data_IF_206233430429
#
_entry.id   IF_206233430429
#
_cell.length_a   1.000
_cell.length_b   1.000
_cell.length_c   1.000
_cell.angle_alpha   90.00
_cell.angle_beta   90.00
_cell.angle_gamma   90.00
#
_symmetry.space_group_name_H-M   'P 1'
#
loop_
_entity.id
_entity.type
_entity.pdbx_description
1 polymer ?
#
# COMPACT_ATOMS: atom_id res chain seq x y z
N UNK A 1 -9.94 4.73 6.10
CA UNK A 1 -8.94 5.40 5.53
C UNK A 1 -8.08 5.00 4.25
N UNK A 2 -9.40 5.56 3.57
CA UNK A 2 -8.40 4.91 1.82
C UNK A 2 -8.41 6.62 1.16
N UNK A 3 -7.10 5.98 0.66
CA UNK A 3 -5.96 7.00 -0.12
C UNK A 3 -6.82 7.40 -1.04
N UNK A 4 -6.53 9.02 -0.67
CA UNK A 4 -7.40 9.89 -1.31
C UNK A 4 -6.07 10.58 -2.25
N UNK A 5 -6.13 10.34 -3.47
CA UNK A 5 -5.07 10.65 -4.33
C UNK A 5 -5.68 12.24 -4.61
N UNK A 6 -5.40 12.77 -3.85
CA UNK A 6 -5.87 14.52 -3.85
C UNK A 6 -4.59 14.93 -2.65
N UNK A 7 -3.48 14.17 -2.83
CA UNK A 7 -2.30 15.08 -2.14
C UNK A 7 -1.89 16.38 -2.57
N UNK A 8 -1.94 17.37 -2.09
CA UNK A 8 -1.29 18.67 -2.58
C UNK A 8 0.09 18.80 -3.64
N UNK A 9 0.48 17.92 -3.69
CA UNK A 9 1.99 17.22 -4.49
C UNK A 9 2.53 17.04 -5.79
N UNK A 10 0.96 17.75 -6.54
CA UNK A 10 0.81 17.29 -8.18
C UNK A 10 2.31 18.40 -8.47
N UNK A 11 2.77 19.07 -8.08
CA UNK A 11 4.47 19.84 -8.90
C UNK A 11 5.37 18.70 -8.61
N UNK A 12 5.17 17.58 -7.98
CA UNK A 12 6.58 16.48 -7.44
C UNK A 12 5.52 15.13 -8.78
N UNK A 13 5.14 14.71 -9.24
CA UNK A 13 4.39 14.04 -10.23
C UNK A 13 4.17 14.44 -11.40
N UNK A 14 4.48 13.53 -12.65
CA UNK A 14 4.67 13.97 -13.86
C UNK A 14 3.26 13.23 -14.31
N UNK A 15 3.08 11.90 -13.99
CA UNK A 15 2.13 11.65 -14.35
C UNK A 15 0.83 10.83 -12.93
N UNK A 16 -0.51 11.36 -13.45
CA UNK A 16 -1.35 10.94 -12.07
C UNK A 16 -2.26 9.72 -12.94
N UNK A 17 -1.68 8.90 -12.35
CA UNK A 17 -2.51 7.55 -12.80
C UNK A 17 -3.14 6.55 -11.52
N UNK A 18 -4.38 6.26 -11.89
CA UNK A 18 -5.04 5.20 -10.64
C UNK A 18 -6.00 4.26 -11.38
N UNK A 19 -6.95 3.51 -10.80
CA UNK A 19 -7.79 2.58 -11.26
C UNK A 19 -9.10 2.85 -11.11
N UNK A 20 -10.19 2.39 -11.73
CA UNK A 20 -11.39 2.91 -11.94
C UNK A 20 -12.10 2.33 -10.60
N UNK A 21 -12.00 1.32 -9.86
CA UNK A 21 -12.26 0.95 -8.88
C UNK A 21 -12.17 2.08 -7.38
N UNK A 22 -11.15 2.61 -7.69
CA UNK A 22 -11.02 3.90 -6.76
C UNK A 22 -11.84 4.71 -6.38
N UNK A 23 -12.37 5.33 -8.22
CA UNK A 23 -13.07 6.36 -8.46
C UNK A 23 -14.28 6.09 -8.13
N UNK A 24 -14.97 4.96 -8.80
CA UNK A 24 -16.25 4.23 -8.75
C UNK A 24 -16.15 5.12 -6.52
N UNK A 25 -15.47 4.29 -5.95
CA UNK A 25 -15.26 4.49 -4.47
C UNK A 25 -15.94 5.79 -4.22
N UNK A 26 -15.56 7.11 -4.90
CA UNK A 26 -15.81 8.53 -4.53
C UNK A 26 -17.11 8.72 -4.99
N UNK A 27 -17.99 8.38 -3.55
CA UNK A 27 -19.60 8.19 -4.09
C UNK A 27 -19.97 10.01 -3.26
N UNK A 28 -19.34 10.73 -2.43
CA UNK A 28 -19.14 11.82 -1.83
C UNK A 28 -19.40 13.08 -3.37
N UNK A 29 -20.46 13.79 -3.51
CA UNK A 29 -20.14 15.02 -4.34
C UNK A 29 -19.60 16.35 -3.70
N UNK A 30 -18.92 16.46 -2.66
CA UNK A 30 -17.49 17.35 -2.53
C UNK A 30 -16.42 16.62 -2.70
N UNK A 31 -16.40 15.42 -3.17
CA UNK A 31 -15.08 14.70 -3.80
C UNK A 31 -15.19 14.58 -5.13
N UNK A 32 -16.01 14.39 -5.75
CA UNK A 32 -16.39 14.33 -7.29
C UNK A 32 -16.19 15.87 -7.36
N UNK A 33 -16.97 16.90 -6.74
CA UNK A 33 -16.57 18.18 -7.72
C UNK A 33 -14.95 18.55 -7.63
N UNK A 34 -14.58 18.04 -6.34
CA UNK A 34 -12.73 18.25 -6.61
C UNK A 34 -11.78 17.20 -7.82
N UNK A 35 -11.93 16.02 -7.87
CA UNK A 35 -11.83 15.61 -9.09
C UNK A 35 -11.97 15.87 -10.81
N UNK A 36 -13.46 17.11 -10.43
CA UNK A 36 -13.98 17.29 -12.00
C UNK A 36 -12.91 18.69 -11.95
N UNK A 37 -12.14 19.14 -11.22
CA UNK A 37 -11.60 20.66 -11.26
C UNK A 37 -9.92 20.70 -10.52
N UNK A 38 -9.37 19.28 -11.46
CA UNK A 38 -7.90 19.03 -11.33
C UNK A 38 -7.14 19.55 -12.12
N UNK A 39 -6.25 20.31 -11.67
CA UNK A 39 -5.29 21.20 -12.36
C UNK A 39 -4.43 20.27 -13.55
N UNK A 40 -4.35 18.92 -13.46
CA UNK A 40 -3.50 18.20 -13.84
C UNK A 40 -4.80 16.44 -14.47
N UNK A 41 -4.10 15.87 -15.26
CA UNK A 41 -4.85 14.76 -15.81
C UNK A 41 -4.66 14.21 -15.06
N UNK A 42 -5.76 13.32 -14.78
CA UNK A 42 -5.81 11.98 -13.93
C UNK A 42 -6.09 10.66 -14.78
N UNK A 43 -5.02 9.84 -15.29
CA UNK A 43 -5.43 8.62 -16.08
C UNK A 43 -5.74 7.26 -14.93
N UNK A 44 -6.67 7.09 -15.69
CA UNK A 44 -7.45 6.10 -15.37
C UNK A 44 -6.86 4.73 -16.23
N UNK A 45 -6.44 3.31 -15.53
CA UNK A 45 -5.69 2.58 -16.37
C UNK A 45 -6.25 1.45 -15.18
N UNK A 46 -6.92 0.05 -16.02
CA UNK A 46 -6.89 -1.60 -15.98
C UNK A 46 -5.82 -1.92 -15.49
N UNK A 47 -5.84 -2.85 -14.57
CA UNK A 47 -4.76 -3.81 -13.97
C UNK A 47 -4.68 -5.19 -14.95
N UNK A 48 -4.12 -5.71 -15.16
CA UNK A 48 -3.75 -6.68 -15.54
C UNK A 48 -4.17 -7.78 -14.23
N UNK A 49 -5.01 -9.07 -14.48
CA UNK A 49 -4.93 -10.30 -13.77
C UNK A 49 -3.98 -11.07 -13.24
N UNK A 50 -2.45 -10.84 -14.26
CA UNK A 50 -1.69 -11.09 -13.69
C UNK A 50 -0.74 -10.87 -12.76
N UNK A 51 -0.73 -9.30 -12.50
CA UNK A 51 -0.54 -8.68 -11.50
C UNK A 51 -1.09 -8.09 -10.60
N UNK A 52 -2.24 -8.46 -10.78
CA UNK A 52 -3.24 -8.81 -9.19
C UNK A 52 -2.78 -10.26 -8.56
N UNK A 53 -2.99 -10.92 -9.20
CA UNK A 53 -1.96 -12.55 -8.47
C UNK A 53 -0.87 -12.66 -7.86
N UNK A 54 0.26 -11.98 -8.74
CA UNK A 54 1.58 -11.74 -8.49
C UNK A 54 1.39 -10.58 -6.64
N UNK A 55 0.78 -9.93 -6.79
CA UNK A 55 0.73 -8.76 -5.63
C UNK A 55 -0.29 -9.56 -4.40
N UNK A 56 -1.11 -10.39 -4.78
CA UNK A 56 -1.87 -11.48 -3.88
C UNK A 56 -1.14 -12.64 -3.12
N UNK A 57 -0.33 -12.83 -4.02
CA UNK A 57 0.64 -14.43 -3.51
C UNK A 57 1.45 -13.58 -2.30
N UNK A 58 2.30 -11.97 -2.44
CA UNK A 58 3.22 -11.72 -2.01
C UNK A 58 2.47 -11.46 -0.60
N UNK A 59 1.48 -10.58 -0.78
CA UNK A 59 0.45 -9.83 0.36
C UNK A 59 0.07 -11.42 1.34
N UNK A 60 -0.43 -12.41 0.83
CA UNK A 60 -0.23 -14.12 1.52
C UNK A 60 1.09 -13.94 2.48
N UNK A 61 2.30 -14.16 1.62
CA UNK A 61 3.53 -14.43 1.81
C UNK A 61 4.03 -13.40 3.34
N UNK A 62 3.59 -12.16 3.24
CA UNK A 62 3.75 -11.36 4.56
C UNK A 62 3.04 -11.16 5.54
N UNK A 63 1.54 -12.17 5.31
CA UNK A 63 0.97 -12.13 6.50
C UNK A 63 -0.50 -10.68 5.55
N UNK A 64 -0.18 -9.87 5.34
CA UNK A 64 -0.77 -8.83 5.45
C UNK A 64 -2.73 -8.67 4.69
N UNK A 65 -2.45 -9.75 3.70
CA UNK A 65 -3.64 -9.85 2.64
C UNK A 65 -4.88 -9.83 3.52
N UNK A 66 -4.92 -10.19 5.05
CA UNK A 66 -6.43 -10.07 5.83
C UNK A 66 -6.91 -8.84 6.20
N UNK A 67 -5.81 -8.10 5.97
CA UNK A 67 -5.65 -6.48 6.48
C UNK A 67 -5.93 -5.81 5.04
N UNK A 68 -5.99 -5.83 4.01
CA UNK A 68 -5.76 -5.13 2.53
C UNK A 68 -7.12 -5.20 1.77
N UNK A 69 -7.46 -4.07 1.61
CA UNK A 69 -8.46 -4.49 0.70
C UNK A 69 -8.68 -4.91 -0.65
N UNK A 70 -9.60 -5.41 -1.67
CA UNK A 70 -9.62 -5.51 -3.00
C UNK A 70 -9.06 -4.53 -3.71
N UNK A 71 -9.50 -3.26 -3.33
CA UNK A 71 -9.22 -2.15 -4.21
C UNK A 71 -7.60 -1.76 -3.60
N UNK A 72 -7.11 -2.01 -2.44
CA UNK A 72 -5.92 -1.66 -2.34
C UNK A 72 -4.62 -2.99 -2.97
N UNK A 73 -5.43 -4.01 -3.06
CA UNK A 73 -4.78 -4.95 -3.71
C UNK A 73 -4.45 -4.56 -5.33
N UNK A 74 -5.61 -4.20 -5.84
CA UNK A 74 -5.82 -3.53 -7.48
C UNK A 74 -4.55 -2.37 -6.59
N UNK A 75 -4.53 -1.21 -6.48
CA UNK A 75 -3.83 -0.16 -6.56
C UNK A 75 -2.13 -0.63 -6.51
N UNK A 76 -2.02 -1.69 -5.66
CA UNK A 76 -0.59 -2.04 -5.36
C UNK A 76 -0.16 -3.03 -6.87
N UNK A 77 -1.36 -3.73 -7.41
CA UNK A 77 -0.81 -4.25 -8.67
C UNK A 77 -0.84 -3.22 -9.72
N UNK A 78 -1.14 -1.82 -10.01
CA UNK A 78 -1.26 -1.08 -10.98
C UNK A 78 -0.13 -0.68 -10.54
N UNK A 79 0.49 -0.19 -9.95
CA UNK A 79 1.54 0.12 -9.41
C UNK A 79 2.94 -0.88 -9.18
N UNK A 80 3.06 -1.94 -9.19
CA UNK A 80 3.83 -3.20 -10.07
C UNK A 80 3.94 -3.39 -11.91
N UNK A 81 2.26 -3.01 -12.70
CA UNK A 81 2.76 -3.09 -13.97
C UNK A 81 3.13 -1.63 -14.63
N UNK A 82 2.67 -1.03 -13.90
CA UNK A 82 3.59 0.61 -14.20
C UNK A 82 5.03 0.92 -13.80
N UNK A 83 5.72 -0.26 -12.87
CA UNK A 83 7.34 -0.08 -12.71
C UNK A 83 7.53 -1.18 -13.89
N UNK A 84 7.10 -2.54 -13.94
CA UNK A 84 7.58 -3.09 -14.89
C UNK A 84 7.30 -2.75 -16.35
N UNK A 85 6.92 -1.69 -17.02
CA UNK A 85 6.35 -1.13 -18.21
C UNK A 85 7.60 -0.40 -18.38
N UNK A 86 7.70 0.16 -17.19
CA UNK A 86 8.97 1.84 -17.15
C UNK A 86 10.43 1.04 -17.05
N UNK A 87 10.61 0.28 -16.17
CA UNK A 87 12.14 0.33 -15.33
C UNK A 87 12.47 -1.59 -15.76
N UNK A 88 11.29 -2.40 -15.23
CA UNK A 88 11.77 -3.59 -14.76
C UNK A 88 11.65 -4.37 -14.21
N UNK A 89 11.52 -5.82 -13.91
CA UNK A 89 11.07 -6.68 -12.70
C UNK A 89 12.39 -7.04 -11.95
N UNK A 90 13.64 -6.65 -12.93
CA UNK A 90 14.77 -7.22 -12.17
C UNK A 90 15.18 -6.90 -10.70
N UNK A 91 14.62 -5.60 -10.19
CA UNK A 91 14.64 -5.30 -8.71
C UNK A 91 13.46 -5.28 -7.89
N UNK A 92 12.56 -5.94 -8.80
CA UNK A 92 11.23 -6.50 -7.61
C UNK A 92 11.52 -7.84 -6.74
N UNK A 93 11.40 -7.57 -5.51
CA UNK A 93 11.33 -9.00 -5.09
C UNK A 93 9.84 -9.81 -4.95
N UNK A 94 9.81 -11.15 -5.50
CA UNK A 94 8.51 -11.68 -5.40
C UNK A 94 8.42 -12.31 -4.80
N UNK A 95 9.33 -12.69 -3.06
CA UNK A 95 9.68 -13.23 -2.02
C UNK A 95 9.56 -12.28 -0.46
N UNK A 96 9.00 -12.31 0.18
CA UNK A 96 9.33 -11.01 0.86
C UNK A 96 10.61 -11.69 1.72
N UNK A 97 11.34 -10.80 2.41
CA UNK A 97 12.56 -10.96 3.44
C UNK A 97 11.63 -11.49 4.58
N UNK A 98 12.38 -12.39 4.95
CA UNK A 98 11.91 -12.55 6.52
C UNK A 98 12.25 -11.82 7.94
N UNK A 99 11.52 -11.36 8.09
CA UNK A 99 12.29 -10.10 9.57
C UNK A 99 12.85 -11.13 10.52
N UNK A 100 14.14 -11.37 10.76
CA UNK A 100 14.74 -12.43 12.24
C UNK A 100 14.07 -11.82 12.68
N UNK A 101 13.10 -12.43 13.65
CA UNK A 101 12.26 -11.97 15.36
C UNK A 101 14.01 -11.68 16.02
N UNK A 102 13.86 -10.31 16.22
CA UNK A 102 15.19 -10.21 17.37
C UNK A 102 14.46 -9.76 18.86
N UNK A 103 15.20 -11.48 19.16
CA UNK A 103 14.70 -11.45 20.29
C UNK A 103 15.72 -11.20 21.44
N UNK A 104 15.18 -9.76 22.30
CA UNK A 104 16.54 -9.41 23.07
C UNK A 104 16.52 -10.26 24.11
N UNK A 105 17.15 -10.80 24.70
CA UNK A 105 17.07 -11.62 25.53
C UNK A 105 17.80 -10.27 26.51
N UNK A 106 17.33 -10.40 27.35
CA UNK A 106 17.43 -9.44 28.37
C UNK A 106 18.30 -9.98 29.08
N UNK A 107 19.72 -10.64 28.90
CA UNK A 107 20.97 -11.17 29.72
C UNK A 107 21.79 -9.82 30.51
N UNK A 108 21.21 -8.96 30.95
CA UNK A 108 22.39 -7.90 32.06
C UNK A 108 21.05 -6.64 32.88
N UNK A 109 20.00 -6.95 33.07
CA UNK A 109 18.99 -6.14 34.24
C UNK A 109 20.11 -7.00 35.51
N UNK A 110 20.90 -5.98 36.21
CA UNK A 110 20.74 -5.59 37.40
C UNK A 110 19.71 -5.52 38.49
N UNK A 111 18.85 -6.25 38.84
CA UNK A 111 17.50 -6.46 39.20
C UNK A 111 17.27 -5.34 40.10
N UNK A 112 16.87 -4.13 39.74
CA UNK A 112 15.81 -3.12 40.29
C UNK A 112 14.90 -3.84 40.13
N UNK A 113 14.27 -4.34 40.54
CA UNK A 113 12.67 -5.10 40.48
C UNK A 113 12.12 -3.97 42.12
N UNK A 114 11.68 -3.15 41.10
CA UNK A 114 10.56 -2.41 41.80
C UNK A 114 9.30 -1.44 40.64
N UNK A 115 8.43 -2.75 40.69
CA UNK A 115 7.18 -2.21 40.31
C UNK A 115 6.89 -1.82 38.92
N UNK A 116 6.01 -2.43 38.83
CA UNK A 116 4.50 -2.87 37.81
C UNK A 116 4.08 -4.11 38.04
N UNK A 117 2.95 -3.66 38.66
CA UNK A 117 1.75 -4.74 39.46
C UNK A 117 0.73 -5.49 37.95
N UNK A 118 0.72 -6.93 38.42
CA UNK A 118 -0.14 -8.06 38.40
C UNK A 118 -1.54 -7.74 38.26
N UNK A 119 -2.36 -7.97 37.30
CA UNK A 119 -4.14 -7.69 37.20
C UNK A 119 -4.45 -8.78 38.64
N UNK A 120 -5.42 -7.95 38.68
CA UNK A 120 -6.51 -8.77 40.13
C UNK A 120 -7.73 -9.32 39.05
#
# INVERSE_FOLDING_TARGET
>A
MKILIVAKRWDVAENMVTCPEVVAEITNKRQLRRLVVLPYDLIVKEVFPENIKIVTDFSKKTGDYPSLSATDIKIMALTYQLEKEKVGTDHLRLEPVMQKAVFTTVTDITLDVTGFFFAK
#
